data_IF_085377999503
#
_entry.id   IF_085377999503
#
_cell.length_a   1.000
_cell.length_b   1.000
_cell.length_c   1.000
_cell.angle_alpha   90.00
_cell.angle_beta   90.00
_cell.angle_gamma   90.00
#
_symmetry.space_group_name_H-M   'P 1'
#
loop_
_entity.id
_entity.type
_entity.pdbx_description
1 polymer ?
#
# COMPACT_ATOMS: atom_id res chain seq x y z
N UNK A 1 -15.86 2.45 -16.39
CA UNK A 1 -15.32 2.26 -15.25
C UNK A 1 -15.00 0.66 -15.00
N UNK A 2 -13.73 0.45 -14.56
CA UNK A 2 -13.22 -1.18 -14.35
C UNK A 2 -13.53 -2.10 -13.35
N UNK A 3 -15.27 -2.09 -12.90
CA UNK A 3 -15.96 -2.88 -12.48
C UNK A 3 -14.83 -3.41 -11.22
N UNK A 4 -15.12 -4.47 -10.08
CA UNK A 4 -14.31 -4.36 -9.01
C UNK A 4 -12.79 -5.42 -9.28
N UNK A 5 -12.12 -4.94 -8.61
CA UNK A 5 -10.65 -5.78 -8.99
C UNK A 5 -10.42 -6.15 -7.78
N UNK A 6 -9.60 -7.71 -7.92
CA UNK A 6 -8.95 -7.93 -6.99
C UNK A 6 -7.78 -7.60 -5.84
N UNK A 7 -7.85 -7.27 -4.95
CA UNK A 7 -7.21 -6.50 -4.16
C UNK A 7 -6.36 -6.84 -2.62
N UNK A 8 -5.18 -7.36 -2.54
CA UNK A 8 -4.33 -7.61 -1.34
C UNK A 8 -5.09 -6.58 -0.25
N UNK A 9 -5.04 -7.76 0.89
CA UNK A 9 -5.25 -6.77 2.02
C UNK A 9 -3.92 -7.05 2.73
N UNK A 10 -3.23 -5.91 3.14
CA UNK A 10 -1.84 -6.59 4.33
C UNK A 10 -2.62 -5.61 5.52
N UNK A 11 -1.84 -7.13 6.61
CA UNK A 11 -1.82 -6.84 7.82
C UNK A 11 -0.66 -5.83 8.25
N UNK A 12 -0.89 -4.48 8.39
CA UNK A 12 -0.21 -3.13 8.77
C UNK A 12 1.05 -4.23 9.69
N UNK A 13 0.38 -4.85 10.87
CA UNK A 13 1.75 -4.47 11.72
C UNK A 13 3.08 -6.28 11.15
N UNK A 14 2.73 -6.75 9.75
CA UNK A 14 3.11 -7.70 9.39
C UNK A 14 4.04 -7.07 8.20
N UNK A 15 4.12 -6.04 8.01
CA UNK A 15 5.00 -5.41 6.98
C UNK A 15 6.11 -5.20 7.28
N UNK A 16 7.57 -5.49 6.76
CA UNK A 16 8.75 -5.51 7.14
C UNK A 16 9.73 -4.01 6.62
N UNK A 17 10.21 -3.81 7.42
CA UNK A 17 11.22 -2.31 6.35
C UNK A 17 11.67 -3.16 5.00
N UNK A 18 11.45 -2.36 4.44
CA UNK A 18 12.32 -1.88 3.21
C UNK A 18 11.07 -2.44 2.02
N UNK A 19 10.44 -3.53 2.62
CA UNK A 19 8.86 -3.85 1.80
C UNK A 19 8.18 -2.99 1.13
N UNK A 20 7.95 -3.69 -0.22
CA UNK A 20 7.06 -2.57 -1.15
C UNK A 20 6.09 -3.38 -2.04
N UNK A 21 5.48 -2.86 -2.40
CA UNK A 21 4.23 -3.11 -3.05
C UNK A 21 3.33 -2.19 -4.20
N UNK A 22 2.75 -2.87 -5.12
CA UNK A 22 2.12 -1.84 -6.21
C UNK A 22 0.48 -1.92 -5.79
N UNK A 23 -0.15 -0.82 -5.84
CA UNK A 23 -1.70 -0.88 -5.93
C UNK A 23 -2.48 -1.89 -6.92
N UNK A 24 -3.41 -2.12 -7.08
CA UNK A 24 -4.03 -2.18 -5.97
C UNK A 24 -4.38 -2.78 -4.43
N UNK A 25 -3.78 -2.30 -3.79
CA UNK A 25 -3.91 -2.89 -2.22
C UNK A 25 -4.24 -1.96 -1.13
N UNK A 26 -4.81 -2.75 0.08
CA UNK A 26 -5.37 -2.06 0.84
C UNK A 26 -4.57 -2.39 2.29
N UNK A 27 -3.97 -1.54 3.45
CA UNK A 27 -3.13 -1.79 4.32
C UNK A 27 -4.11 -1.72 5.95
N UNK A 28 -4.43 -2.94 6.45
CA UNK A 28 -5.22 -2.68 7.73
C UNK A 28 -4.12 -2.46 9.04
N UNK A 29 -4.70 -1.61 9.30
CA UNK A 29 -4.22 -1.14 11.04
C UNK A 29 -5.12 -1.13 12.03
N UNK A 30 -5.01 -1.34 13.11
CA UNK A 30 -5.94 -1.14 14.14
C UNK A 30 -6.78 -0.20 14.34
N UNK A 31 -6.24 1.21 13.80
CA UNK A 31 -7.19 2.34 14.10
C UNK A 31 -7.01 3.14 12.50
N UNK A 32 -7.01 2.39 11.66
CA UNK A 32 -6.71 3.35 10.46
C UNK A 32 -6.75 1.94 9.14
N UNK A 33 -7.27 2.40 8.24
CA UNK A 33 -6.91 1.88 6.45
C UNK A 33 -6.70 2.51 5.75
N UNK A 34 -5.60 1.91 5.10
CA UNK A 34 -4.76 2.72 4.28
C UNK A 34 -4.88 1.95 2.36
N UNK A 35 -5.71 2.58 1.95
CA UNK A 35 -6.28 1.90 0.42
C UNK A 35 -4.63 2.87 -0.19
N UNK A 36 -4.28 1.76 -0.95
CA UNK A 36 -3.48 1.98 -2.26
C UNK A 36 -3.70 1.99 -3.49
N UNK A 37 -4.19 3.03 -4.16
CA UNK A 37 -4.43 2.91 -5.68
C UNK A 37 -4.17 2.27 -7.09
N UNK A 38 -4.83 1.95 -7.93
CA UNK A 38 -3.82 1.76 -9.06
C UNK A 38 -3.04 2.81 -9.25
N UNK A 39 -2.23 2.39 -10.18
CA UNK A 39 -1.13 3.19 -10.45
C UNK A 39 0.03 3.86 -9.04
N UNK A 40 -0.04 3.73 -8.14
CA UNK A 40 0.56 4.24 -6.85
C UNK A 40 1.37 2.54 -6.50
N UNK A 41 2.36 3.09 -5.85
CA UNK A 41 3.03 1.68 -5.10
C UNK A 41 3.41 2.57 -3.38
N UNK A 42 3.52 1.55 -2.68
CA UNK A 42 3.78 1.78 -1.24
C UNK A 42 5.03 1.09 -0.65
N UNK A 43 5.94 1.63 0.28
CA UNK A 43 7.25 0.86 0.78
C UNK A 43 7.24 1.54 2.30
N UNK A 44 7.40 0.67 2.80
CA UNK A 44 8.29 0.49 4.16
C UNK A 44 9.42 1.49 4.41
N UNK A 45 9.64 1.96 4.92
CA UNK A 45 10.95 2.89 5.78
C UNK A 45 11.28 2.72 6.57
N UNK A 46 12.21 3.02 7.03
CA UNK A 46 13.23 3.17 8.43
C UNK A 46 11.49 4.19 9.28
N UNK A 47 11.99 3.36 10.47
CA UNK A 47 10.71 4.33 11.73
C UNK A 47 9.33 3.52 11.02
N UNK A 48 9.33 2.29 10.49
CA UNK A 48 7.90 1.76 10.29
C UNK A 48 6.85 3.15 9.55
N UNK A 49 7.47 3.95 8.41
CA UNK A 49 6.45 4.93 7.81
C UNK A 49 6.18 4.27 6.51
N UNK A 50 5.19 4.01 6.22
CA UNK A 50 4.50 3.70 5.45
C UNK A 50 4.76 4.95 4.41
N UNK A 51 5.26 4.66 3.00
CA UNK A 51 5.10 5.95 2.03
C UNK A 51 4.34 5.52 0.80
N UNK A 52 3.56 6.65 -0.05
CA UNK A 52 2.92 5.96 -1.37
C UNK A 52 3.83 7.12 -2.13
N UNK A 53 3.79 6.36 -2.89
CA UNK A 53 4.48 7.30 -4.27
C UNK A 53 3.57 6.86 -5.56
N UNK A 54 3.30 8.14 -6.46
CA UNK A 54 2.43 8.12 -7.76
C UNK A 54 4.02 7.69 -8.68
N UNK A 55 2.87 6.20 -9.49
CA UNK A 55 4.14 6.20 -10.34
C UNK A 55 3.88 6.50 -12.01
N UNK A 56 3.10 7.31 -12.14
CA UNK A 56 3.03 8.45 -13.44
C UNK A 56 3.55 9.54 -13.55
N UNK A 57 4.38 9.86 -11.99
CA UNK A 57 5.31 11.28 -12.04
C UNK A 57 6.49 11.07 -11.81
N UNK A 58 7.07 9.85 -12.61
CA UNK A 58 8.65 9.61 -12.75
C UNK A 58 9.16 11.01 -13.71
#
# INVERSE_FOLDING_TARGET
AIGFLETKVFDRAKLTMGQTFVGPAVVDQIDTTTWVPCGWSASVLEGSMLVLNRLDRI
#
